data_IF_162792245782
#
_entry.id   IF_162792245782
#
_cell.length_a   1.000
_cell.length_b   1.000
_cell.length_c   1.000
_cell.angle_alpha   90.00
_cell.angle_beta   90.00
_cell.angle_gamma   90.00
#
_symmetry.space_group_name_H-M   'P 1'
#
loop_
_entity.id
_entity.type
_entity.pdbx_description
1 polymer ?
#
# COMPACT_ATOMS: atom_id res chain seq x y z
N UNK A 1 -2.35 -28.44 -15.28
CA UNK A 1 -0.26 -28.27 -14.88
C UNK A 1 -0.39 -27.75 -13.87
N UNK A 2 0.22 -27.70 -12.56
CA UNK A 2 0.52 -26.49 -11.83
C UNK A 2 1.99 -26.61 -12.45
N UNK A 3 2.42 -24.81 -12.99
CA UNK A 3 3.47 -24.60 -13.21
C UNK A 3 3.95 -24.36 -11.68
N UNK A 4 5.37 -24.96 -11.07
CA UNK A 4 5.84 -25.07 -10.04
C UNK A 4 6.09 -23.33 -9.48
N UNK A 5 5.67 -22.96 -8.88
CA UNK A 5 5.56 -21.52 -8.67
C UNK A 5 7.19 -20.72 -8.71
N UNK A 6 8.22 -21.34 -8.27
CA UNK A 6 9.53 -20.92 -8.59
C UNK A 6 9.77 -20.38 -10.34
N UNK A 7 9.02 -21.47 -11.14
CA UNK A 7 8.76 -20.71 -12.61
C UNK A 7 8.45 -19.44 -13.07
N UNK A 8 7.46 -18.96 -12.40
CA UNK A 8 6.97 -17.77 -12.19
C UNK A 8 7.76 -16.99 -11.50
N UNK A 9 7.83 -17.00 -10.09
CA UNK A 9 8.13 -16.16 -8.96
C UNK A 9 9.21 -15.85 -8.95
N UNK A 10 10.69 -16.55 -9.92
CA UNK A 10 11.85 -16.28 -10.46
C UNK A 10 12.01 -15.01 -11.53
N UNK A 11 11.42 -15.73 -12.51
CA UNK A 11 11.35 -14.55 -13.70
C UNK A 11 11.08 -12.89 -13.21
N UNK A 12 9.24 -12.97 -12.79
CA UNK A 12 9.04 -11.60 -12.31
C UNK A 12 9.90 -11.10 -11.10
N UNK A 13 10.56 -11.64 -10.39
CA UNK A 13 11.45 -11.53 -9.15
C UNK A 13 12.58 -10.78 -10.20
N UNK A 14 13.00 -11.50 -10.61
CA UNK A 14 14.25 -10.49 -11.84
C UNK A 14 14.23 -9.48 -12.27
N UNK A 15 12.72 -9.33 -13.31
CA UNK A 15 12.00 -8.31 -13.89
C UNK A 15 11.72 -7.15 -12.72
N UNK A 16 11.29 -7.28 -12.25
CA UNK A 16 11.00 -6.36 -10.88
C UNK A 16 12.46 -6.07 -10.50
N UNK A 17 13.39 -6.59 -10.14
CA UNK A 17 14.31 -6.14 -9.42
C UNK A 17 15.01 -5.26 -10.40
N UNK A 18 15.64 -5.56 -11.86
CA UNK A 18 16.56 -5.27 -12.75
C UNK A 18 15.82 -4.14 -13.32
N UNK A 19 14.64 -3.99 -13.72
CA UNK A 19 13.71 -2.83 -13.93
C UNK A 19 13.60 -1.73 -12.61
N UNK A 20 13.53 -2.26 -11.84
CA UNK A 20 13.27 -1.66 -10.47
C UNK A 20 14.75 -0.30 -10.42
N UNK A 21 15.70 -1.29 -10.21
CA UNK A 21 16.84 -0.34 -10.24
C UNK A 21 17.10 0.53 -11.70
N UNK A 22 16.94 0.12 -12.80
CA UNK A 22 16.76 1.49 -14.10
C UNK A 22 15.69 2.50 -13.44
N UNK A 23 14.51 2.21 -13.10
CA UNK A 23 13.00 2.77 -12.55
C UNK A 23 14.11 4.12 -11.33
N UNK A 24 14.56 3.04 -10.33
CA UNK A 24 15.45 3.85 -9.10
C UNK A 24 16.41 5.31 -9.86
N UNK A 25 17.28 4.10 -10.83
CA UNK A 25 18.56 5.36 -11.32
C UNK A 25 17.76 6.70 -11.91
N UNK A 26 16.81 6.57 -13.00
CA UNK A 26 15.99 7.35 -13.71
C UNK A 26 15.50 8.30 -13.00
N UNK A 27 14.66 7.98 -11.45
CA UNK A 27 13.81 9.03 -10.77
C UNK A 27 14.84 9.58 -9.78
N UNK A 28 16.71 8.97 -9.30
CA UNK A 28 17.32 9.79 -8.52
C UNK A 28 18.39 10.61 -10.02
N UNK A 29 18.53 10.38 -11.08
CA UNK A 29 18.59 11.44 -12.24
C UNK A 29 17.53 12.83 -12.14
N UNK A 30 16.54 12.69 -11.95
CA UNK A 30 15.25 13.12 -12.28
C UNK A 30 15.40 14.12 -10.70
N UNK A 31 15.54 13.84 -9.54
CA UNK A 31 15.99 13.95 -8.20
C UNK A 31 16.68 14.94 -8.38
N UNK A 32 18.10 14.65 -9.15
CA UNK A 32 19.20 15.47 -9.04
C UNK A 32 19.41 16.38 -9.86
N UNK A 33 18.71 16.55 -11.06
CA UNK A 33 18.62 17.05 -12.24
C UNK A 33 17.35 18.42 -12.34
N UNK A 34 16.06 17.75 -11.85
CA UNK A 34 14.54 18.30 -12.02
C UNK A 34 14.43 18.81 -10.89
N UNK A 35 14.10 18.17 -9.78
CA UNK A 35 13.70 18.92 -8.86
C UNK A 35 14.41 19.90 -8.29
N UNK A 36 15.48 20.32 -7.88
CA UNK A 36 16.08 21.81 -7.94
C UNK A 36 15.67 23.18 -8.27
N UNK A 37 14.75 22.93 -9.77
CA UNK A 37 14.84 23.57 -10.10
C UNK A 37 12.89 23.68 -10.52
N UNK A 38 12.54 22.77 -10.37
CA UNK A 38 11.02 22.70 -10.46
C UNK A 38 10.68 20.87 -9.73
N UNK A 39 9.99 21.70 -8.47
CA UNK A 39 9.21 20.44 -7.27
C UNK A 39 8.12 19.52 -8.61
N UNK A 40 7.40 21.20 -8.73
CA UNK A 40 6.13 20.25 -9.49
C UNK A 40 6.35 19.41 -10.61
N UNK A 41 7.45 20.04 -11.59
CA UNK A 41 7.58 19.19 -12.84
C UNK A 41 8.37 17.84 -12.06
N UNK A 42 9.12 17.72 -11.22
CA UNK A 42 10.00 16.52 -10.73
C UNK A 42 8.34 15.31 -10.60
N UNK A 43 7.58 15.84 -9.83
CA UNK A 43 6.26 15.02 -9.17
C UNK A 43 5.63 14.84 -10.71
N UNK A 44 5.84 16.17 -11.45
CA UNK A 44 4.74 15.04 -12.93
C UNK A 44 5.75 13.90 -13.76
N UNK A 45 6.72 14.43 -13.49
CA UNK A 45 7.83 13.46 -14.46
C UNK A 45 7.75 12.08 -13.63
N UNK A 46 7.84 12.28 -12.15
CA UNK A 46 8.17 11.24 -10.96
C UNK A 46 6.98 10.09 -11.09
N UNK A 47 5.65 10.91 -11.35
CA UNK A 47 4.16 10.39 -11.20
C UNK A 47 4.28 9.29 -11.96
N UNK A 48 4.95 9.37 -13.45
CA UNK A 48 5.06 8.35 -14.68
C UNK A 48 6.03 7.24 -14.71
N UNK A 49 7.33 7.94 -14.01
CA UNK A 49 8.33 6.81 -13.98
C UNK A 49 7.87 5.89 -12.95
N UNK A 50 7.53 5.99 -12.05
CA UNK A 50 7.07 5.44 -10.81
C UNK A 50 6.41 4.45 -11.22
N UNK A 51 5.29 4.55 -11.71
CA UNK A 51 4.39 3.65 -12.41
C UNK A 51 4.06 2.41 -12.90
N UNK A 52 5.93 2.76 -13.98
CA UNK A 52 6.19 2.17 -14.56
C UNK A 52 6.60 0.83 -13.88
N UNK A 53 7.31 0.84 -12.90
CA UNK A 53 7.74 -0.29 -11.33
C UNK A 53 6.41 -0.50 -10.88
N UNK A 54 5.47 0.53 -10.64
CA UNK A 54 4.33 -0.15 -9.53
C UNK A 54 3.13 -1.13 -10.44
N UNK A 55 3.28 -0.57 -11.95
CA UNK A 55 2.38 -1.47 -12.71
C UNK A 55 2.51 -3.29 -12.78
N UNK A 56 3.88 -4.10 -12.54
CA UNK A 56 4.65 -4.75 -12.60
C UNK A 56 3.34 -5.94 -11.43
N UNK A 57 3.89 -5.28 -10.68
CA UNK A 57 2.40 -5.37 -9.21
C UNK A 57 1.31 -5.54 -9.20
N UNK A 58 0.64 -4.73 -10.11
CA UNK A 58 -0.79 -4.82 -10.42
C UNK A 58 -0.84 -5.34 -11.70
N UNK A 59 0.14 -6.18 -12.35
CA UNK A 59 0.05 -6.85 -12.78
C UNK A 59 0.00 -8.34 -12.69
N UNK A 60 1.08 -8.41 -11.57
CA UNK A 60 0.58 -9.79 -10.95
C UNK A 60 -0.85 -9.75 -10.58
N UNK A 61 -1.22 -9.04 -9.94
CA UNK A 61 -2.74 -9.18 -9.44
C UNK A 61 -3.80 -9.19 -10.91
N UNK A 62 -3.75 -8.22 -11.14
CA UNK A 62 -5.20 -8.49 -12.49
C UNK A 62 -4.68 -9.39 -13.44
N UNK A 63 -3.54 -9.94 -14.20
CA UNK A 63 -3.47 -10.53 -15.06
C UNK A 63 -2.72 -11.98 -14.83
N UNK A 64 -1.95 -11.94 -14.32
CA UNK A 64 -1.61 -13.62 -13.44
C UNK A 64 -2.49 -14.01 -12.44
N UNK A 65 -3.08 -13.45 -11.33
CA UNK A 65 -3.64 -13.95 -10.78
C UNK A 65 -4.88 -14.04 -11.19
N UNK A 66 -5.58 -13.10 -11.79
CA UNK A 66 -6.86 -12.61 -12.26
C UNK A 66 -8.38 -12.72 -11.24
N UNK A 67 -7.76 -11.29 -10.50
CA UNK A 67 -8.65 -10.76 -9.42
C UNK A 67 -9.58 -10.25 -9.61
N UNK A 68 -10.91 -10.41 -9.37
CA UNK A 68 -12.07 -9.41 -9.77
C UNK A 68 -12.18 -8.74 -8.06
N UNK A 69 -11.90 -7.38 -8.57
CA UNK A 69 -12.75 -6.04 -7.50
C UNK A 69 -13.95 -6.12 -7.69
N UNK A 70 -14.85 -6.34 -6.73
CA UNK A 70 -16.35 -6.07 -6.58
C UNK A 70 -16.14 -4.90 -5.81
N UNK A 71 -16.23 -3.45 -5.82
CA UNK A 71 -16.67 -2.10 -5.75
C UNK A 71 -18.23 -2.10 -5.13
N UNK A 72 -18.39 -1.96 -4.03
CA UNK A 72 -19.90 -1.27 -3.25
C UNK A 72 -19.54 0.34 -3.18
N UNK A 73 -19.99 1.32 -4.30
CA UNK A 73 -20.15 2.78 -4.11
C UNK A 73 -21.40 3.32 -4.72
N UNK A 74 -21.84 4.25 -4.46
CA UNK A 74 -23.01 4.94 -4.56
C UNK A 74 -22.20 5.91 -5.91
N UNK A 75 -23.27 6.40 -6.84
CA UNK A 75 -22.85 7.06 -8.01
C UNK A 75 -21.86 8.18 -7.65
N UNK A 76 -22.37 8.99 -6.94
CA UNK A 76 -21.04 10.58 -6.41
C UNK A 76 -19.77 9.94 -6.44
N UNK A 77 -19.80 9.16 -5.78
CA UNK A 77 -18.11 8.07 -4.78
C UNK A 77 -17.50 7.51 -6.01
N UNK A 78 -18.13 7.16 -6.69
CA UNK A 78 -17.67 6.60 -8.34
C UNK A 78 -17.08 7.45 -9.43
N UNK A 79 -18.13 9.26 -9.28
CA UNK A 79 -17.96 9.98 -10.15
C UNK A 79 -16.76 11.03 -9.93
N UNK A 80 -16.79 10.99 -8.69
CA UNK A 80 -15.40 11.61 -8.01
C UNK A 80 -13.73 11.33 -7.93
N UNK A 81 -14.04 9.65 -7.96
CA UNK A 81 -13.05 8.84 -8.07
C UNK A 81 -12.16 9.16 -8.57
N UNK A 82 -10.78 9.45 -8.55
CA UNK A 82 -9.11 9.77 -8.63
C UNK A 82 -9.37 11.52 -9.42
N UNK A 83 -10.49 12.16 -8.78
CA UNK A 83 -10.75 13.49 -9.72
C UNK A 83 -10.07 14.89 -8.71
N UNK A 84 -10.61 14.24 -7.36
CA UNK A 84 -10.19 15.41 -6.23
C UNK A 84 -8.36 14.53 -5.13
N UNK A 85 -8.29 15.35 -4.26
CA UNK A 85 -6.99 14.94 -3.50
C UNK A 85 -8.06 14.33 -2.35
N UNK A 86 -7.29 13.20 -1.75
CA UNK A 86 -8.32 12.47 -1.08
C UNK A 86 -7.57 11.69 0.33
N UNK A 87 -7.87 11.71 1.71
CA UNK A 87 -7.18 10.94 2.62
C UNK A 87 -8.00 9.29 2.51
N UNK A 88 -7.28 8.34 2.58
CA UNK A 88 -8.35 7.23 2.42
C UNK A 88 -8.04 6.03 3.46
N UNK A 89 -8.59 5.83 4.07
CA UNK A 89 -8.65 5.28 5.21
C UNK A 89 -9.24 4.08 5.02
N UNK A 90 -8.62 2.96 5.52
CA UNK A 90 -8.92 1.42 5.13
C UNK A 90 -8.53 0.42 6.64
N UNK A 91 -9.48 -0.09 6.68
CA UNK A 91 -8.58 -1.56 7.57
C UNK A 91 -7.66 -1.98 7.67
N UNK A 92 -7.02 -2.95 8.24
CA UNK A 92 -5.48 -3.40 7.83
C UNK A 92 -5.86 -4.97 7.94
N UNK A 93 -6.38 -6.13 7.46
CA UNK A 93 -6.82 -7.34 7.92
C UNK A 93 -5.56 -8.37 7.04
N UNK A 94 -5.11 -7.52 6.21
CA UNK A 94 -4.01 -8.83 5.05
C UNK A 94 -2.83 -8.07 4.54
N UNK A 95 -1.88 -9.41 4.39
CA UNK A 95 -0.48 -8.71 4.06
C UNK A 95 -0.83 -8.26 2.82
N UNK A 96 -1.99 -8.27 2.00
CA UNK A 96 -2.32 -7.23 0.59
C UNK A 96 -3.10 -6.35 0.82
N UNK A 97 -3.46 -5.80 1.72
CA UNK A 97 -4.28 -4.81 1.63
C UNK A 97 -3.97 -3.56 0.54
N UNK A 98 -2.46 -3.45 1.02
CA UNK A 98 -1.91 -1.72 0.06
C UNK A 98 -2.11 -2.46 -1.28
N UNK A 99 -1.99 -3.36 -1.63
CA UNK A 99 -1.66 -3.83 -3.29
C UNK A 99 -3.17 -3.84 -3.92
N UNK A 100 -4.28 -4.17 -2.67
CA UNK A 100 -5.27 -3.37 -3.24
C UNK A 100 -6.03 -2.00 -3.13
N UNK A 101 -5.46 -1.25 -2.37
CA UNK A 101 -5.47 -0.01 -2.53
C UNK A 101 -4.78 0.96 -3.94
N UNK A 102 -3.89 0.17 -4.20
CA UNK A 102 -2.64 0.45 -5.48
C UNK A 102 -3.86 0.28 -6.61
N UNK A 103 -4.39 -0.85 -7.07
CA UNK A 103 -5.30 -1.72 -7.36
C UNK A 103 -6.52 -0.74 -7.78
N UNK A 104 -7.17 -0.27 -6.50
CA UNK A 104 -8.29 0.56 -7.02
C UNK A 104 -7.79 2.14 -7.35
N UNK A 105 -6.38 2.55 -6.36
CA UNK A 105 -5.66 3.67 -7.46
C UNK A 105 -5.51 3.47 -8.56
N UNK A 106 -5.07 2.76 -9.20
CA UNK A 106 -4.62 2.32 -10.92
C UNK A 106 -5.64 2.47 -11.29
N UNK A 107 -6.94 2.09 -11.04
CA UNK A 107 -8.66 2.33 -11.95
C UNK A 107 -8.97 3.04 -11.96
N UNK A 108 -8.66 4.29 -10.93
CA UNK A 108 -8.73 5.61 -10.45
C UNK A 108 -7.82 6.06 -11.15
N UNK A 109 -6.72 6.09 -11.54
CA UNK A 109 -5.63 7.10 -12.48
C UNK A 109 -4.49 7.42 -11.60
N UNK A 110 -4.37 7.05 -10.42
CA UNK A 110 -3.52 7.86 -9.55
C UNK A 110 -2.88 6.63 -8.97
N UNK A 111 -2.59 5.57 -9.40
CA UNK A 111 -1.41 4.82 -9.08
C UNK A 111 0.20 5.57 -8.74
N UNK A 112 0.26 6.36 -9.54
CA UNK A 112 1.84 6.89 -9.54
C UNK A 112 1.89 8.63 -8.43
N UNK A 113 0.38 8.66 -8.14
CA UNK A 113 0.27 9.87 -7.26
C UNK A 113 -0.21 9.27 -5.95
N UNK A 114 -0.21 8.14 -5.66
CA UNK A 114 -0.63 7.32 -4.47
C UNK A 114 0.23 7.03 -3.50
N UNK A 115 0.22 7.83 -2.11
CA UNK A 115 0.98 8.05 -1.22
C UNK A 115 0.31 7.14 0.34
N UNK A 116 1.30 7.20 1.03
CA UNK A 116 0.96 6.43 2.66
C UNK A 116 2.12 7.13 3.24
N UNK A 117 1.76 6.59 4.47
CA UNK A 117 2.11 7.05 5.85
C UNK A 117 2.89 5.33 6.11
N UNK A 118 4.10 5.34 6.16
CA UNK A 118 4.94 3.97 6.53
C UNK A 118 5.70 4.16 7.55
N UNK A 119 6.50 3.08 7.70
CA UNK A 119 7.19 2.44 9.22
C UNK A 119 8.35 3.06 8.41
N UNK A 120 9.58 4.01 8.89
CA UNK A 120 11.02 4.21 8.74
C UNK A 120 11.71 2.86 8.00
N UNK A 121 11.32 2.10 8.50
CA UNK A 121 12.09 1.20 8.04
C UNK A 121 11.72 0.34 6.49
N UNK A 122 10.70 0.83 6.24
CA UNK A 122 10.39 0.96 4.56
C UNK A 122 11.14 1.55 3.96
N UNK A 123 11.68 2.35 3.82
CA UNK A 123 12.26 3.36 3.06
C UNK A 123 13.64 2.89 2.53
N UNK A 124 14.26 1.84 3.52
CA UNK A 124 15.51 1.00 3.25
C UNK A 124 15.24 -0.11 2.55
N UNK A 125 13.80 -0.99 1.93
CA UNK A 125 13.75 -1.69 1.12
C UNK A 125 14.08 -1.38 -0.11
N UNK A 126 15.07 -2.55 -0.84
CA UNK A 126 15.29 -2.14 -1.99
C UNK A 126 14.39 -1.96 -2.98
N UNK A 127 14.73 -0.95 -3.56
CA UNK A 127 13.77 -0.74 -5.37
C UNK A 127 12.56 -0.42 -4.66
N UNK A 128 11.70 -0.63 -3.92
CA UNK A 128 10.26 -0.55 -3.85
C UNK A 128 10.72 0.79 -2.37
N UNK A 129 11.20 0.53 -1.42
CA UNK A 129 11.42 1.48 -0.58
C UNK A 129 11.95 3.12 -1.09
N UNK A 130 12.66 2.66 -2.09
CA UNK A 130 13.45 3.45 -2.84
C UNK A 130 12.65 4.28 -3.82
N UNK A 131 11.58 3.84 -4.18
CA UNK A 131 10.54 4.30 -5.28
C UNK A 131 9.49 4.94 -4.25
N UNK A 132 9.29 4.42 -2.98
CA UNK A 132 8.19 5.41 -2.68
C UNK A 132 9.37 6.58 -1.48
N UNK A 133 10.10 6.19 -1.49
CA UNK A 133 11.12 7.81 -0.80
C UNK A 133 10.97 9.03 -2.16
N UNK A 134 11.21 8.94 -3.37
CA UNK A 134 11.26 8.94 -4.53
C UNK A 134 9.99 9.99 -4.56
N UNK A 135 9.02 9.24 -4.38
CA UNK A 135 7.50 9.57 -4.30
C UNK A 135 6.62 10.66 -3.05
N UNK A 136 7.55 10.88 -2.34
CA UNK A 136 6.90 12.31 -1.30
C UNK A 136 6.25 11.35 -0.20
N UNK A 137 6.69 9.72 -0.05
CA UNK A 137 6.04 9.15 0.87
C UNK A 137 6.79 9.61 2.55
N UNK A 138 5.75 9.60 3.50
CA UNK A 138 5.86 9.86 5.14
C UNK A 138 6.25 9.01 5.80
N UNK A 139 7.43 8.89 6.68
CA UNK A 139 8.13 7.64 7.04
C UNK A 139 8.80 7.76 8.54
N UNK A 140 7.68 7.09 9.22
CA UNK A 140 7.87 7.32 10.89
C UNK A 140 8.28 6.56 11.60
N UNK A 141 8.94 6.98 12.81
CA UNK A 141 9.47 6.29 13.85
C UNK A 141 8.95 5.18 14.76
N UNK A 142 7.40 5.27 14.85
CA UNK A 142 6.59 4.78 16.30
C UNK A 142 6.78 5.39 17.02
N UNK A 143 6.98 6.82 17.32
CA UNK A 143 7.43 7.37 18.77
C UNK A 143 6.76 9.10 18.22
N UNK A 144 5.61 9.38 18.90
CA UNK A 144 4.68 10.82 18.86
C UNK A 144 5.80 11.59 18.74
N UNK A 145 6.70 11.78 19.83
CA UNK A 145 7.55 12.87 19.83
C UNK A 145 8.16 13.68 18.76
N UNK A 146 8.92 12.36 18.07
CA UNK A 146 9.40 12.29 16.53
C UNK A 146 8.99 12.77 15.42
N UNK A 147 7.60 12.06 15.48
CA UNK A 147 6.76 11.52 14.06
C UNK A 147 5.98 13.06 13.99
N UNK A 148 5.26 13.90 15.27
CA UNK A 148 4.36 14.81 15.04
C UNK A 148 5.09 15.80 14.06
N UNK A 149 6.65 16.35 14.13
CA UNK A 149 7.18 17.28 13.38
C UNK A 149 7.57 16.57 11.84
N UNK A 150 7.66 15.13 11.42
CA UNK A 150 7.44 14.68 10.25
C UNK A 150 6.55 14.81 9.83
N UNK A 151 4.96 14.25 10.24
CA UNK A 151 3.93 14.48 9.69
C UNK A 151 3.16 16.10 9.27
N UNK A 152 3.94 17.10 10.45
CA UNK A 152 3.44 18.28 9.74
C UNK A 152 4.23 18.78 8.77
N UNK A 153 5.38 18.29 8.35
CA UNK A 153 6.58 18.71 7.37
C UNK A 153 5.89 17.69 6.53
N UNK A 154 5.08 16.59 6.45
CA UNK A 154 4.94 15.93 5.28
C UNK A 154 3.71 16.23 4.58
N UNK A 155 2.33 16.80 5.24
CA UNK A 155 1.48 17.25 5.23
C UNK A 155 1.41 18.83 4.49
N UNK A 156 2.37 19.50 5.03
CA UNK A 156 2.80 20.90 4.76
C UNK A 156 3.65 20.70 2.69
N UNK A 157 4.42 19.85 2.63
CA UNK A 157 4.85 19.36 1.52
C UNK A 157 3.48 18.87 0.20
N UNK A 158 2.43 18.78 0.97
CA UNK A 158 1.14 17.72 0.06
C UNK A 158 0.35 18.91 -0.39
N UNK A 159 0.29 20.22 -0.37
CA UNK A 159 -0.41 21.45 -0.40
C UNK A 159 0.01 22.10 -1.84
N UNK A 160 1.20 21.89 -2.15
CA UNK A 160 1.60 22.36 -3.46
C UNK A 160 1.64 21.00 -4.59
N UNK A 161 1.17 19.52 -4.04
CA UNK A 161 1.51 18.89 -5.15
C UNK A 161 -0.05 18.88 -6.65
N UNK A 162 1.07 18.96 -7.54
CA UNK A 162 0.39 19.53 -8.96
C UNK A 162 -0.51 18.30 -9.78
N UNK A 163 -0.83 17.44 -9.29
CA UNK A 163 -1.74 16.36 -10.00
C UNK A 163 -2.76 16.01 -8.01
N UNK A 164 -3.81 15.29 -8.78
CA UNK A 164 -5.14 14.39 -7.92
C UNK A 164 -3.88 13.47 -7.44
N UNK A 165 -3.71 13.38 -6.03
CA UNK A 165 -3.11 12.37 -5.20
C UNK A 165 -4.14 11.44 -4.05
N UNK A 166 -3.46 10.48 -3.92
CA UNK A 166 -4.52 9.93 -2.48
C UNK A 166 -3.35 9.43 -1.55
N UNK A 167 -3.93 9.71 -0.20
CA UNK A 167 -2.78 9.35 0.87
C UNK A 167 -3.56 8.56 1.61
N UNK A 168 -2.93 7.26 1.74
CA UNK A 168 -3.44 6.24 2.24
C UNK A 168 -3.10 6.07 3.98
N UNK A 169 -3.91 5.70 4.72
CA UNK A 169 -3.47 6.30 6.32
C UNK A 169 -4.78 4.49 6.81
N UNK A 170 -3.52 3.97 7.64
CA UNK A 170 -4.39 2.22 8.19
C UNK A 170 -4.47 2.98 9.71
N UNK A 171 -5.18 3.33 10.34
CA UNK A 171 -5.53 3.74 11.88
C UNK A 171 -5.19 3.00 12.73
N UNK A 172 -5.85 1.69 12.48
CA UNK A 172 -5.18 0.87 13.46
C UNK A 172 -3.83 0.60 13.53
N UNK A 173 -2.74 1.19 12.96
CA UNK A 173 -1.36 0.77 13.42
C UNK A 173 -0.74 -0.23 13.04
N UNK A 174 -1.42 -1.18 12.68
CA UNK A 174 -0.47 -2.71 12.82
C UNK A 174 -1.85 -3.66 11.66
N UNK A 175 -1.04 -4.71 11.20
CA UNK A 175 -1.89 -5.78 10.48
C UNK A 175 -2.76 -7.06 11.55
N UNK A 176 -3.88 -6.33 11.25
CA UNK A 176 -4.83 -7.75 11.87
C UNK A 176 -4.14 -9.12 12.08
N UNK A 177 -4.53 -9.84 13.50
CA UNK A 177 -3.84 -11.17 13.54
C UNK A 177 -4.82 -11.31 15.19
N UNK A 178 -5.38 -12.67 15.18
CA UNK A 178 -6.32 -13.27 16.58
C UNK A 178 -5.07 -12.85 17.66
N UNK A 179 -3.98 -12.79 18.13
CA UNK A 179 -3.55 -12.16 19.18
C UNK A 179 -3.77 -10.42 19.39
N UNK A 180 -3.75 -9.41 18.35
CA UNK A 180 -4.01 -8.37 18.41
C UNK A 180 -5.29 -8.24 18.39
N UNK A 181 -6.15 -8.93 18.11
CA UNK A 181 -7.90 -8.81 18.35
C UNK A 181 -8.75 -8.90 20.09
N UNK A 182 -7.85 -10.33 20.35
CA UNK A 182 -7.97 -10.53 21.68
C UNK A 182 -7.24 -8.99 22.40
N UNK A 183 -6.23 -8.77 22.42
CA UNK A 183 -5.59 -7.60 23.28
C UNK A 183 -6.65 -6.55 22.97
N UNK A 184 -7.01 -6.34 21.37
CA UNK A 184 -7.85 -4.83 21.67
C UNK A 184 -9.25 -4.92 22.24
N UNK A 185 -9.55 -6.15 22.04
CA UNK A 185 -11.16 -6.90 23.24
C UNK A 185 -10.83 -6.40 24.73
N UNK A 186 -9.44 -7.10 25.40
CA UNK A 186 -9.07 -6.64 26.23
C UNK A 186 -9.20 -5.19 27.34
N UNK A 187 -8.77 -4.65 25.76
CA UNK A 187 -8.74 -2.74 25.96
C UNK A 187 -9.97 -2.18 26.11
N UNK A 188 -10.81 -2.83 24.85
CA UNK A 188 -12.17 -2.72 24.50
C UNK A 188 -12.85 -2.58 25.75
N UNK A 189 -12.94 -3.91 26.80
CA UNK A 189 -13.67 -3.70 28.00
C UNK A 189 -12.90 -2.84 29.08
N UNK A 190 -11.40 -3.30 28.99
CA UNK A 190 -11.17 -1.68 30.60
C UNK A 190 -11.88 -0.48 29.98
N UNK A 191 -11.97 -0.24 28.64
CA UNK A 191 -12.22 1.44 28.13
C UNK A 191 -13.36 1.87 28.36
N UNK A 192 -14.55 0.68 28.58
CA UNK A 192 -15.89 0.59 28.04
C UNK A 192 -16.20 1.20 26.69
N UNK A 193 -15.34 0.36 25.93
CA UNK A 193 -15.50 0.57 24.64
C UNK A 193 -16.15 -0.94 23.58
N UNK A 194 -16.90 -0.59 22.65
CA UNK A 194 -17.30 -1.72 21.69
C UNK A 194 -16.30 -2.83 21.62
N UNK A 195 -16.77 -3.71 21.63
CA UNK A 195 -15.64 -4.82 21.38
C UNK A 195 -15.66 -5.89 20.31
N UNK A 196 -14.29 -5.28 19.33
CA UNK A 196 -14.62 -5.57 17.98
C UNK A 196 -14.08 -6.81 17.94
N UNK A 197 -14.53 -7.22 16.47
CA UNK A 197 -14.62 -8.69 16.00
C UNK A 197 -13.98 -8.96 15.15
N UNK A 198 -14.04 -7.74 13.92
CA UNK A 198 -13.27 -7.63 12.09
C UNK A 198 -12.25 -6.88 12.46
N UNK A 199 -12.15 -5.93 13.15
CA UNK A 199 -11.22 -4.59 13.17
C UNK A 199 -10.25 -4.45 14.05
N UNK A 200 -9.18 -3.98 14.60
CA UNK A 200 -8.64 -3.34 15.63
C UNK A 200 -9.16 -2.10 16.04
N UNK A 201 -8.78 -1.65 17.36
CA UNK A 201 -9.25 -0.31 18.11
C UNK A 201 -8.45 0.75 17.03
N UNK A 202 -8.74 1.67 16.77
CA UNK A 202 -8.41 2.66 15.75
C UNK A 202 -7.04 3.46 17.00
N UNK A 203 -5.79 3.96 16.43
CA UNK A 203 -4.91 4.71 16.84
C UNK A 203 -5.27 6.35 16.54
N UNK A 204 -6.09 6.93 17.03
CA UNK A 204 -6.11 8.41 16.24
C UNK A 204 -5.61 9.86 15.90
N UNK A 205 -4.53 9.24 16.90
CA UNK A 205 -3.74 10.76 16.11
C UNK A 205 -2.79 11.15 15.26
N UNK A 206 -2.73 10.08 14.69
CA UNK A 206 -2.30 10.41 13.27
C UNK A 206 -3.61 10.79 12.18
N UNK A 207 -4.37 10.24 12.43
CA UNK A 207 -5.62 10.57 12.01
C UNK A 207 -5.96 11.85 11.77
N UNK A 208 -6.12 12.51 12.93
CA UNK A 208 -6.66 13.54 13.82
C UNK A 208 -4.95 14.72 13.06
N UNK A 209 -4.02 14.22 13.47
CA UNK A 209 -2.58 15.07 12.82
C UNK A 209 -2.87 15.36 11.38
N UNK A 210 -3.44 14.17 10.16
CA UNK A 210 -3.41 14.18 9.18
C UNK A 210 -4.58 15.55 8.88
N UNK A 211 -6.18 15.14 9.10
CA UNK A 211 -7.35 16.03 9.13
C UNK A 211 -6.97 17.47 9.34
N UNK A 212 -6.30 17.64 10.30
CA UNK A 212 -5.99 19.38 11.15
C UNK A 212 -5.02 19.71 10.24
N UNK A 213 -3.99 18.63 9.48
CA UNK A 213 -2.64 19.53 8.50
C UNK A 213 -3.74 19.68 6.67
N UNK A 214 -4.29 19.06 6.72
CA UNK A 214 -5.00 18.98 5.40
C UNK A 214 -5.93 19.28 4.63
N UNK A 215 -7.07 19.66 5.56
CA UNK A 215 -8.47 19.59 5.58
C UNK A 215 -8.49 21.25 4.72
N UNK A 216 -7.64 22.13 4.29
CA UNK A 216 -8.06 23.21 3.70
C UNK A 216 -7.73 22.49 2.13
N UNK A 217 -7.11 21.49 1.92
CA UNK A 217 -6.68 21.66 0.62
C UNK A 217 -7.00 19.93 -0.23
N UNK A 218 -7.67 19.42 1.04
CA UNK A 218 -7.88 17.97 0.84
C UNK A 218 -9.49 17.54 0.48
N UNK A 219 -10.41 17.69 -0.05
CA UNK A 219 -11.53 17.68 -0.21
C UNK A 219 -12.69 16.41 0.48
N UNK A 220 -11.71 15.70 0.50
CA UNK A 220 -12.38 14.21 0.94
C UNK A 220 -11.94 12.96 1.54
N UNK A 221 -12.50 12.63 2.24
CA UNK A 221 -12.01 11.06 3.49
C UNK A 221 -12.50 10.25 2.50
N UNK A 222 -12.15 9.34 1.83
CA UNK A 222 -12.48 7.89 1.23
C UNK A 222 -12.32 6.42 1.97
N UNK A 223 -13.83 6.18 2.84
CA UNK A 223 -13.41 5.20 3.95
C UNK A 223 -13.71 4.11 2.98
N UNK A 224 -12.25 3.17 3.03
CA UNK A 224 -12.59 2.09 2.26
C UNK A 224 -12.55 0.76 3.58
N UNK A 225 -13.71 -0.47 3.23
CA UNK A 225 -13.75 -1.66 3.79
C UNK A 225 -13.26 -2.59 3.29
N UNK A 226 -12.20 -3.51 3.04
CA UNK A 226 -11.61 -4.07 2.30
C UNK A 226 -12.33 -5.89 3.11
N UNK A 227 -11.93 -6.64 2.23
CA UNK A 227 -12.23 -8.33 2.64
C UNK A 227 -11.63 -8.77 1.63
N UNK A 228 -10.78 -9.91 2.50
CA UNK A 228 -10.37 -10.79 2.11
C UNK A 228 -11.13 -12.40 2.66
N UNK A 229 -11.34 -13.22 1.15
CA UNK A 229 -11.87 -14.69 1.60
C UNK A 229 -11.02 -15.40 2.68
N UNK A 230 -10.79 -15.50 3.74
CA UNK A 230 -10.15 -16.17 4.67
C UNK A 230 -10.09 -17.83 4.53
N UNK A 231 -11.26 -18.65 3.71
CA UNK A 231 -12.00 -19.87 3.84
C UNK A 231 -10.97 -20.84 3.28
N UNK A 232 -9.65 -20.78 3.14
CA UNK A 232 -9.19 -21.75 2.55
C UNK A 232 -7.24 -21.86 3.19
N UNK A 233 -7.08 -23.49 3.49
CA UNK A 233 -5.83 -23.21 4.42
C UNK A 233 -4.47 -23.00 4.17
N UNK A 234 -4.01 -21.98 4.38
CA UNK A 234 -2.66 -21.90 3.81
C UNK A 234 -2.58 -20.48 2.81
N UNK A 235 -2.16 -19.23 2.77
CA UNK A 235 -1.94 -18.27 1.81
C UNK A 235 -0.45 -18.78 1.03
N UNK A 236 -0.92 -18.94 0.01
CA UNK A 236 0.13 -18.86 -1.19
C UNK A 236 -0.36 -17.14 -1.93
N UNK A 237 0.75 -16.43 -2.65
CA UNK A 237 0.15 -15.35 -2.98
C UNK A 237 -0.76 -15.53 -3.93
N UNK A 238 -0.88 -16.66 -5.09
CA UNK A 238 -1.93 -16.82 -5.89
C UNK A 238 -3.41 -17.25 -5.30
N UNK A 239 -2.96 -17.45 -3.79
CA UNK A 239 -4.74 -17.59 -3.17
C UNK A 239 -4.89 -16.68 -2.08
N UNK A 240 -4.10 -15.79 -2.14
CA UNK A 240 -4.59 -14.74 -0.95
C UNK A 240 -5.66 -13.92 -2.12
N UNK A 241 -5.41 -14.13 -3.40
CA UNK A 241 -6.26 -13.13 -4.43
C UNK A 241 -7.64 -13.59 -5.06
N UNK A 242 -8.33 -14.49 -4.06
CA UNK A 242 -9.49 -14.76 -4.92
C UNK A 242 -10.33 -14.22 -4.34
N UNK A 243 -11.33 -13.55 -4.99
CA UNK A 243 -12.15 -12.66 -5.16
C UNK A 243 -12.46 -11.69 -3.85
N UNK A 244 -12.07 -10.37 -4.10
CA UNK A 244 -11.76 -9.54 -3.05
C UNK A 244 -13.18 -8.36 -3.31
N UNK A 245 -14.35 -8.38 -2.25
CA UNK A 245 -14.76 -7.12 -2.48
C UNK A 245 -14.26 -6.37 -1.35
N UNK A 246 -14.91 -4.98 -1.91
CA UNK A 246 -14.67 -3.96 -1.00
C UNK A 246 -15.62 -2.59 -1.13
N UNK A 247 -15.69 -2.42 -0.13
CA UNK A 247 -16.82 -1.14 0.00
C UNK A 247 -16.46 0.09 -0.11
N UNK A 248 -16.62 1.41 -0.58
CA UNK A 248 -15.63 2.87 -0.30
C UNK A 248 -17.17 3.87 -0.75
N UNK A 249 -16.97 4.36 0.55
CA UNK A 249 -17.66 5.02 0.97
C UNK A 249 -17.14 6.53 0.51
N UNK A 250 -17.43 7.74 0.56
CA UNK A 250 -16.93 8.98 0.49
C UNK A 250 -17.49 9.88 1.27
N UNK A 251 -16.49 10.60 2.31
CA UNK A 251 -17.00 11.55 3.26
C UNK A 251 -16.21 13.14 2.92
N UNK A 252 -16.97 14.28 2.82
CA UNK A 252 -16.74 15.77 2.51
C UNK A 252 -15.86 15.78 3.97
N UNK A 253 -14.24 16.31 3.64
CA UNK A 253 -13.77 17.01 4.72
C UNK A 253 -14.37 18.33 5.07
N UNK A 254 -15.15 18.85 4.47
CA UNK A 254 -16.02 20.06 5.62
C UNK A 254 -17.32 19.22 6.41
N UNK A 255 -17.61 17.95 6.75
CA UNK A 255 -18.05 17.54 7.06
C UNK A 255 -17.71 17.03 8.65
N UNK A 256 -16.28 16.56 8.51
CA UNK A 256 -15.62 16.13 10.10
C UNK A 256 -15.41 16.63 11.04
N UNK A 257 -15.63 16.63 11.92
CA UNK A 257 -15.93 17.61 13.29
C UNK A 257 -14.49 18.01 13.28
N UNK A 258 -14.64 19.79 13.94
CA UNK A 258 -13.30 20.75 13.98
C UNK A 258 -12.19 20.42 15.02
N UNK A 259 -13.03 19.89 16.32
CA UNK A 259 -12.27 19.47 16.92
C UNK A 259 -11.22 18.64 17.58
N UNK A 260 -9.71 18.38 17.76
CA UNK A 260 -8.82 17.09 17.54
C UNK A 260 -10.18 16.11 18.34
N UNK A 261 -10.84 16.05 19.43
CA UNK A 261 -11.68 15.40 19.77
C UNK A 261 -12.52 14.63 18.58
N UNK A 262 -13.08 15.44 18.71
CA UNK A 262 -14.23 15.00 17.44
C UNK A 262 -13.36 14.38 16.57
N UNK A 263 -12.93 14.75 16.53
CA UNK A 263 -12.09 13.73 14.90
C UNK A 263 -11.32 12.82 15.19
N UNK A 264 -11.27 12.38 16.26
CA UNK A 264 -10.59 11.07 16.68
C UNK A 264 -12.02 10.23 17.54
N UNK A 265 -13.12 11.42 17.69
CA UNK A 265 -14.00 10.34 17.97
C UNK A 265 -15.29 9.69 16.86
N UNK A 266 -15.13 10.55 15.56
CA UNK A 266 -15.28 10.41 14.33
C UNK A 266 -14.69 9.02 13.92
N UNK A 267 -13.25 9.03 13.78
CA UNK A 267 -12.49 7.89 13.45
C UNK A 267 -12.82 6.21 14.29
N UNK A 268 -12.97 6.78 15.42
CA UNK A 268 -13.24 5.66 16.34
C UNK A 268 -14.61 5.39 15.95
N UNK A 269 -15.79 6.35 15.69
CA UNK A 269 -17.17 5.87 15.58
C UNK A 269 -16.74 4.91 13.62
N UNK A 270 -16.05 5.47 12.91
CA UNK A 270 -16.52 4.49 11.86
C UNK A 270 -15.54 3.33 11.63
N UNK A 271 -14.54 3.15 12.79
CA UNK A 271 -14.14 1.54 12.65
C UNK A 271 -15.47 0.90 13.40
N UNK A 272 -15.80 1.32 14.62
CA UNK A 272 -17.33 0.48 14.30
C UNK A 272 -18.15 -0.06 13.60
N UNK A 273 -18.28 1.28 12.69
CA UNK A 273 -19.29 0.57 11.10
C UNK A 273 -18.60 0.02 10.56
N UNK A 274 -17.16 0.06 10.64
CA UNK A 274 -16.94 -1.00 9.73
C UNK A 274 -16.69 -2.83 10.41
N UNK A 275 -16.83 -2.87 11.54
CA UNK A 275 -16.64 -3.55 12.24
C UNK A 275 -18.05 -4.91 12.09
N UNK A 276 -19.14 -3.89 12.09
CA UNK A 276 -20.46 -4.00 11.86
C UNK A 276 -20.61 -4.06 10.42
N UNK A 277 -20.27 -3.60 9.30
CA UNK A 277 -20.36 -3.81 8.03
C UNK A 277 -19.38 -5.14 7.70
N UNK A 278 -18.00 -5.35 8.17
CA UNK A 278 -17.88 -6.87 7.98
C UNK A 278 -18.65 -8.11 8.40
N UNK A 279 -18.72 -8.25 9.97
CA UNK A 279 -19.89 -8.85 10.09
C UNK A 279 -20.96 -9.22 9.34
N UNK A 280 -21.35 -8.26 8.48
CA UNK A 280 -22.75 -8.41 7.97
C UNK A 280 -22.12 -9.39 6.55
N UNK A 281 -21.08 -8.72 6.13
CA UNK A 281 -20.53 -9.28 4.76
C UNK A 281 -20.14 -10.55 5.12
N UNK A 282 -19.86 -11.52 6.34
CA UNK A 282 -18.81 -12.48 6.68
C UNK A 282 -20.25 -13.23 6.90
N UNK A 283 -21.46 -12.43 7.33
CA UNK A 283 -22.64 -13.83 7.37
C UNK A 283 -23.78 -14.16 6.35
N UNK A 284 -23.59 -12.68 5.47
CA UNK A 284 -24.29 -12.56 4.24
C UNK A 284 -23.93 -12.26 2.75
N UNK A 285 -22.42 -12.55 2.93
CA UNK A 285 -21.87 -12.43 1.29
C UNK A 285 -22.22 -10.87 0.66
N UNK A 286 -22.75 -9.64 1.59
CA UNK A 286 -23.23 -8.41 1.05
C UNK A 286 -22.52 -7.58 2.09
N UNK A 287 -21.77 -6.41 1.50
CA UNK A 287 -21.44 -4.86 2.52
C UNK A 287 -22.69 -4.24 2.88
N UNK A 288 -23.59 -4.11 2.22
CA UNK A 288 -24.06 -3.24 1.61
C UNK A 288 -25.51 -3.38 0.88
N UNK A 289 -26.74 -2.71 0.40
CA UNK A 289 -27.91 -2.76 -1.08
C UNK A 289 -27.02 -1.12 -1.80
N UNK A 290 -25.62 -1.35 -1.58
CA UNK A 290 -24.82 -0.29 -2.63
C UNK A 290 -25.07 -0.95 -3.79
N UNK A 291 -24.94 -0.49 -4.95
CA UNK A 291 -24.49 -0.98 -5.95
C UNK A 291 -22.98 -1.57 -6.41
N UNK A 292 -22.95 -2.90 -6.74
CA UNK A 292 -22.11 -3.57 -7.03
C UNK A 292 -21.33 -3.30 -8.41
N UNK A 293 -20.25 -2.91 -8.29
CA UNK A 293 -19.57 -2.39 -9.40
C UNK A 293 -18.26 -2.98 -10.00
N UNK A 294 -18.32 -3.69 -10.84
CA UNK A 294 -16.76 -4.48 -11.39
C UNK A 294 -16.07 -3.42 -11.84
N UNK A 295 -14.84 -2.73 -11.25
CA UNK A 295 -13.57 -2.41 -12.29
C UNK A 295 -13.02 -3.15 -12.77
N UNK A 296 -13.30 -3.07 -14.01
CA UNK A 296 -12.62 -3.79 -15.56
C UNK A 296 -11.12 -3.83 -14.68
N UNK A 297 -10.33 -4.68 -15.27
CA UNK A 297 -9.04 -4.52 -15.43
C UNK A 297 -7.99 -4.35 -16.57
N UNK A 298 -7.43 -2.35 -16.14
CA UNK A 298 -6.99 -2.27 -17.36
C UNK A 298 -5.66 -3.16 -18.10
N UNK A 299 -5.61 -2.57 -19.85
CA UNK A 299 -4.80 -3.28 -20.35
C UNK A 299 -2.93 -2.78 -19.77
N UNK A 300 -3.32 -1.61 -19.45
CA UNK A 300 -1.51 -0.62 -18.96
C UNK A 300 -0.43 -1.75 -18.58
N UNK A 301 -1.01 -2.23 -17.29
CA UNK A 301 0.14 -3.15 -16.72
C UNK A 301 0.76 -4.16 -17.53
N UNK A 302 -0.25 -4.74 -18.40
CA UNK A 302 -0.08 -5.79 -19.73
C UNK A 302 1.05 -5.48 -20.38
N UNK A 303 0.49 -4.28 -21.05
CA UNK A 303 1.36 -3.47 -22.25
C UNK A 303 2.73 -3.56 -21.12
N UNK A 304 3.12 -3.07 -19.96
CA UNK A 304 3.92 -2.42 -19.41
C UNK A 304 5.04 -3.18 -19.00
N UNK A 305 4.39 -4.80 -18.58
CA UNK A 305 5.25 -5.66 -18.67
C UNK A 305 5.91 -6.51 -19.64
N UNK A 306 5.11 -6.00 -20.71
CA UNK A 306 5.65 -6.72 -22.10
C UNK A 306 6.42 -6.37 -22.23
N UNK A 307 6.49 -4.82 -22.12
CA UNK A 307 7.49 -3.97 -22.69
C UNK A 307 9.11 -4.24 -21.95
N UNK A 308 8.94 -4.42 -21.01
CA UNK A 308 10.00 -4.99 -19.64
C UNK A 308 10.78 -5.93 -20.46
N UNK A 309 9.80 -7.53 -20.39
CA UNK A 309 10.01 -8.22 -20.28
C UNK A 309 11.07 -8.29 -21.72
N UNK A 310 10.59 -7.86 -23.37
CA UNK A 310 11.15 -7.96 -24.76
C UNK A 310 12.38 -7.04 -24.26
N UNK A 311 13.16 -5.86 -23.97
CA UNK A 311 13.47 -5.09 -23.15
C UNK A 311 15.08 -5.91 -22.53
N UNK A 312 14.34 -6.61 -21.45
CA UNK A 312 15.20 -6.94 -20.37
C UNK A 312 15.82 -8.55 -21.44
N UNK A 313 15.30 -8.93 -22.05
CA UNK A 313 15.26 -10.06 -23.62
C UNK A 313 16.39 -9.93 -24.53
N UNK A 314 16.19 -8.47 -25.39
CA UNK A 314 16.94 -7.86 -25.95
C UNK A 314 18.31 -7.48 -25.07
N UNK A 315 18.79 -6.97 -23.92
CA UNK A 315 19.00 -6.50 -23.16
C UNK A 315 19.83 -8.07 -22.14
N UNK A 316 19.50 -9.02 -22.11
CA UNK A 316 20.46 -10.21 -21.74
C UNK A 316 20.80 -11.08 -22.90
N UNK A 317 20.23 -10.95 -24.05
CA UNK A 317 20.85 -11.64 -25.35
C UNK A 317 22.46 -10.85 -25.78
N UNK A 318 21.83 -9.31 -25.69
CA UNK A 318 22.97 -8.54 -25.74
C UNK A 318 24.68 -9.24 -24.85
N UNK A 319 24.15 -8.56 -23.70
CA UNK A 319 25.37 -9.11 -22.45
C UNK A 319 25.46 -10.39 -22.88
N UNK A 320 24.46 -11.73 -23.07
CA UNK A 320 25.43 -13.11 -23.48
C UNK A 320 26.44 -12.69 -24.45
N UNK A 321 25.85 -12.23 -25.63
CA UNK A 321 26.82 -12.22 -26.88
C UNK A 321 28.02 -11.88 -26.42
N UNK A 322 28.47 -10.42 -25.51
CA UNK A 322 29.47 -9.39 -24.84
C UNK A 322 30.01 -10.41 -24.10
N UNK A 323 29.32 -11.64 -23.17
CA UNK A 323 30.28 -12.41 -21.92
C UNK A 323 30.49 -13.64 -23.03
N UNK A 324 29.84 -13.78 -24.09
CA UNK A 324 30.60 -15.26 -25.22
C UNK A 324 32.43 -14.83 -25.47
N UNK A 325 32.75 -13.32 -25.69
CA UNK A 325 33.75 -13.14 -26.15
C UNK A 325 34.72 -12.71 -25.38
N UNK A 326 34.46 -12.59 -23.85
CA UNK A 326 35.22 -11.88 -22.87
C UNK A 326 34.94 -12.74 -21.66
N UNK A 327 34.02 -13.96 -21.68
CA UNK A 327 33.76 -15.30 -20.76
C UNK A 327 35.72 -15.12 -19.91
N UNK A 328 35.64 -14.85 -18.42
CA UNK A 328 36.90 -15.33 -18.33
C UNK A 328 35.66 -15.83 -16.22
N UNK A 329 36.39 -17.05 -15.88
CA UNK A 329 36.07 -16.94 -14.59
C UNK A 329 35.75 -16.60 -13.49
N UNK A 330 36.10 -14.86 -13.40
CA UNK A 330 35.98 -14.10 -12.67
C UNK A 330 34.55 -13.66 -12.92
N UNK A 331 34.08 -13.30 -14.36
CA UNK A 331 32.37 -12.73 -14.42
C UNK A 331 32.01 -14.25 -14.22
N UNK A 332 32.12 -15.33 -14.25
CA UNK A 332 31.10 -16.04 -14.01
C UNK A 332 30.98 -16.18 -12.36
N UNK A 333 31.78 -16.14 -11.94
CA UNK A 333 31.76 -15.95 -10.36
C UNK A 333 30.79 -14.70 -10.31
N UNK A 334 30.73 -13.57 -10.43
CA UNK A 334 30.28 -12.10 -10.24
C UNK A 334 29.01 -12.35 -10.43
N UNK A 335 28.44 -12.64 -11.81
CA UNK A 335 27.09 -13.54 -11.96
C UNK A 335 26.75 -14.41 -10.94
N UNK A 336 27.30 -15.32 -10.45
CA UNK A 336 26.49 -16.04 -9.50
C UNK A 336 26.04 -15.50 -7.92
N UNK A 337 27.70 -14.12 -7.98
CA UNK A 337 27.62 -13.55 -6.72
C UNK A 337 25.83 -12.73 -6.84
N UNK A 338 25.93 -11.96 -8.09
CA UNK A 338 24.62 -11.06 -8.51
C UNK A 338 23.10 -11.66 -8.42
N UNK A 339 23.52 -13.31 -8.80
CA UNK A 339 22.18 -14.14 -8.71
C UNK A 339 21.59 -14.06 -6.89
N UNK A 340 22.39 -14.18 -6.32
CA UNK A 340 22.51 -14.27 -4.58
C UNK A 340 22.17 -13.29 -4.33
N UNK A 341 22.60 -12.38 -4.62
CA UNK A 341 21.90 -11.40 -4.05
C UNK A 341 20.96 -10.77 -4.46
N UNK A 342 20.30 -11.17 -6.03
CA UNK A 342 19.11 -11.11 -6.18
C UNK A 342 17.36 -11.83 -5.52
N UNK A 343 18.08 -13.01 -5.26
CA UNK A 343 17.62 -14.02 -4.21
C UNK A 343 17.62 -13.69 -2.91
N UNK A 344 18.47 -12.99 -1.94
CA UNK A 344 18.49 -12.30 -0.89
C UNK A 344 17.73 -11.25 -0.95
N UNK A 345 17.13 -10.39 -1.65
CA UNK A 345 17.21 -9.19 -1.67
C UNK A 345 15.20 -9.57 -2.34
N UNK A 346 14.81 -10.63 -2.73
CA UNK A 346 13.37 -11.10 -2.96
C UNK A 346 13.06 -11.53 -1.62
N UNK A 347 13.92 -12.18 -0.84
CA UNK A 347 13.58 -12.57 0.14
C UNK A 347 13.02 -11.98 1.53
N UNK A 348 13.92 -10.83 1.43
CA UNK A 348 13.81 -9.45 2.35
C UNK A 348 12.40 -9.06 2.30
N UNK A 349 12.03 -8.85 0.32
CA UNK A 349 11.00 -7.84 0.51
C UNK A 349 9.60 -8.93 0.98
N UNK A 350 10.04 -10.14 0.16
CA UNK A 350 8.60 -10.93 0.66
C UNK A 350 8.15 -11.40 2.43
N UNK A 351 9.45 -11.77 3.38
CA UNK A 351 9.77 -11.35 4.87
C UNK A 351 8.97 -10.11 5.09
N UNK A 352 8.87 -9.07 4.70
CA UNK A 352 8.80 -7.72 4.87
C UNK A 352 7.12 -7.12 4.91
N UNK A 353 6.58 -7.75 4.06
CA UNK A 353 5.49 -8.33 3.80
C UNK A 353 4.51 -9.15 4.28
N UNK A 354 5.01 -9.91 5.09
CA UNK A 354 4.08 -10.85 6.40
C UNK A 354 3.75 -10.24 7.66
N UNK A 355 2.21 -10.26 7.89
CA UNK A 355 1.41 -10.24 9.00
C UNK A 355 2.77 -10.58 10.35
N UNK A 356 2.90 -11.68 10.66
CA UNK A 356 3.31 -12.17 11.55
C UNK A 356 4.87 -11.77 12.20
N UNK A 357 5.61 -10.67 11.41
CA UNK A 357 6.25 -10.56 11.47
C UNK A 357 6.25 -8.46 12.26
N UNK A 358 5.27 -8.13 12.01
CA UNK A 358 4.54 -6.97 12.18
C UNK A 358 4.47 -6.91 13.83
N UNK A 359 5.88 -6.08 14.44
CA UNK A 359 5.89 -5.71 16.19
C UNK A 359 5.04 -5.75 16.16
N UNK A 360 4.55 -6.66 17.84
CA UNK A 360 3.33 -6.80 18.49
C UNK A 360 2.92 -5.45 19.12
N UNK A 361 2.27 -5.26 19.74
CA UNK A 361 1.56 -4.15 20.29
C UNK A 361 2.23 -4.48 21.60
N UNK A 362 2.96 -3.32 22.00
CA UNK A 362 3.42 -3.29 23.29
C UNK A 362 3.07 -4.09 24.31
N UNK A 363 3.10 -5.14 25.43
CA UNK A 363 2.74 -5.64 26.56
C UNK A 363 1.66 -5.01 27.01
N UNK A 364 0.30 -6.03 27.22
CA UNK A 364 -0.81 -5.95 28.46
C UNK A 364 -0.58 -5.05 28.94
N UNK A 365 -1.59 -3.93 29.05
CA UNK A 365 -1.88 -2.48 30.11
C UNK A 365 -1.61 -3.30 31.56
N UNK A 366 -1.94 -4.16 31.83
CA UNK A 366 -1.63 -4.77 33.39
C UNK A 366 -0.60 -4.26 33.55
N UNK A 367 1.26 -4.88 32.90
CA UNK A 367 2.09 -4.51 33.35
C UNK A 367 2.44 -3.27 33.32
N UNK A 368 2.29 -2.52 32.42
CA UNK A 368 2.29 -0.85 32.17
C UNK A 368 1.74 -0.29 33.55
N UNK A 369 0.85 -0.68 34.06
CA UNK A 369 0.26 0.09 35.38
C UNK A 369 0.92 -0.71 36.53
N UNK A 370 1.60 -1.24 36.27
CA UNK A 370 2.77 -1.96 37.81
C UNK A 370 4.20 -1.48 37.76
N UNK A 371 4.56 -0.98 36.30
CA UNK A 371 5.82 -0.15 36.76
C UNK A 371 5.61 1.67 36.16
N UNK A 372 4.54 2.13 36.59
CA UNK A 372 4.36 3.57 36.50
C UNK A 372 4.31 4.01 37.96
#
# INVERSE_FOLDING_TARGET
MAIPAALVFVPVGVLFLVSGLIVNLIQLLFFIIVRPFSKSLYRRINKNVVELLWLQLIWLIDWWACIKVNLYADAETLQLLGKEHALVLSNHRSDIDWLIGWVMAQRAGCLGSSLAIMKKEAKYLPIIGWSMWFSDYIFLERSWDKDEKTLTAGFKRFEDFPMTFWLALFVEGTRFTQEKLEAAQEYASIRSLPSPRNVLIPRTKGFVSAVSHIRSFVPAVYDCTLTVRNNQPKPTLLRMFSGQSSELRRHKMSDLPETDDGIAQWCQDLFITKDAQLETYFTKDVFSDLDVHQINRPIKPLIVVIVWVCLLMYGGFKLLQWLSMVASWEIMCLFVVILVIATITMQVLIQSSESHRSTPAKRPLQEQLISA
#
